data_IF_974713832334
#
_entry.id   IF_974713832334
#
_cell.length_a   1.000
_cell.length_b   1.000
_cell.length_c   1.000
_cell.angle_alpha   90.00
_cell.angle_beta   90.00
_cell.angle_gamma   90.00
#
_symmetry.space_group_name_H-M   'P 1'
#
loop_
_entity.id
_entity.type
_entity.pdbx_description
1 polymer ?
2 polymer ?
3 polymer ?
4 non-polymer ?
5 non-polymer ?
#
loop_
_entity_poly.entity_id
_entity_poly.type
_entity_poly.pdbx_seq_one_letter_code
_entity_poly.pdbx_strand_id
1 'polydeoxyribonucleotide' '(DT)(DG)(DG)(DG)(DG)(DT)(DC)(DC)(DT)' ?
2 'polydeoxyribonucleotide' '(DA)(DG)(DG)(DA)(DC)(DC)(DC)' ?
#
# COMPACT_ATOMS: atom_id res chain seq x y z
N UNK C 51 -5.07 -9.20 26.12
CA UNK C 51 -5.51 -7.98 25.47
C UNK C 51 -4.37 -7.35 24.67
N UNK C 52 -3.17 -7.86 24.87
CA UNK C 52 -2.00 -7.40 24.14
C UNK C 52 -1.71 -8.37 22.99
N UNK C 53 -1.43 -7.80 21.81
CA UNK C 53 -1.34 -8.57 20.58
C UNK C 53 0.10 -8.61 20.08
N UNK C 54 0.30 -9.39 19.01
CA UNK C 54 1.54 -9.44 18.26
C UNK C 54 1.18 -9.26 16.79
N UNK C 55 1.63 -8.18 16.18
CA UNK C 55 1.29 -7.82 14.81
C UNK C 55 2.58 -7.68 14.02
N UNK C 56 2.56 -8.15 12.77
CA UNK C 56 3.72 -8.04 11.89
C UNK C 56 3.31 -7.31 10.62
N UNK C 57 4.21 -6.43 10.15
CA UNK C 57 4.00 -5.62 8.96
C UNK C 57 5.11 -5.88 7.97
N UNK C 58 4.75 -6.22 6.73
CA UNK C 58 5.70 -6.61 5.69
C UNK C 58 5.65 -5.56 4.58
N UNK C 59 6.80 -4.96 4.28
CA UNK C 59 6.95 -3.98 3.23
C UNK C 59 8.06 -4.43 2.30
N UNK C 60 7.75 -4.55 1.01
CA UNK C 60 8.71 -5.03 0.04
C UNK C 60 9.66 -3.93 -0.40
N UNK C 61 10.92 -4.30 -0.62
CA UNK C 61 11.94 -3.33 -1.02
C UNK C 61 11.82 -3.04 -2.52
N UNK C 62 11.80 -1.76 -2.88
CA UNK C 62 11.72 -1.27 -4.25
C UNK C 62 10.87 -2.22 -5.11
N UNK C 63 9.59 -2.32 -4.77
CA UNK C 63 8.74 -3.39 -5.28
C UNK C 63 8.77 -3.48 -6.80
N UNK C 64 8.31 -2.43 -7.48
CA UNK C 64 8.30 -2.44 -8.94
C UNK C 64 9.69 -2.76 -9.50
N UNK C 65 10.71 -2.07 -8.99
CA UNK C 65 12.07 -2.35 -9.43
C UNK C 65 12.46 -3.79 -9.16
N UNK C 66 12.06 -4.33 -8.00
CA UNK C 66 12.39 -5.71 -7.67
C UNK C 66 11.80 -6.67 -8.69
N UNK C 67 10.52 -6.49 -9.03
CA UNK C 67 9.88 -7.35 -10.01
C UNK C 67 10.55 -7.20 -11.38
N UNK C 68 10.88 -5.97 -11.76
CA UNK C 68 11.56 -5.76 -13.03
C UNK C 68 12.92 -6.44 -13.06
N UNK C 69 13.59 -6.52 -11.91
CA UNK C 69 14.89 -7.20 -11.85
C UNK C 69 14.71 -8.70 -11.92
N UNK C 70 13.64 -9.22 -11.33
CA UNK C 70 13.37 -10.66 -11.42
C UNK C 70 13.02 -11.03 -12.86
N UNK C 71 12.31 -10.15 -13.57
CA UNK C 71 11.95 -10.43 -14.96
C UNK C 71 13.18 -10.69 -15.82
N UNK C 72 14.04 -9.70 -15.97
CA UNK C 72 15.30 -9.87 -16.69
C UNK C 72 16.45 -9.51 -15.77
N UNK C 73 17.28 -10.47 -15.36
CA UNK C 73 18.38 -10.16 -14.43
C UNK C 73 19.47 -9.28 -15.04
N UNK C 74 19.25 -8.82 -16.28
CA UNK C 74 20.19 -7.88 -16.89
C UNK C 74 20.29 -6.58 -16.10
N UNK C 75 19.32 -6.30 -15.24
CA UNK C 75 19.26 -5.06 -14.49
C UNK C 75 19.67 -5.24 -13.03
N UNK C 76 20.28 -6.37 -12.68
CA UNK C 76 20.53 -6.67 -11.27
C UNK C 76 21.49 -5.67 -10.64
N UNK C 77 22.53 -5.26 -11.37
CA UNK C 77 23.51 -4.34 -10.84
C UNK C 77 23.46 -2.94 -11.44
N UNK C 78 22.84 -2.79 -12.61
CA UNK C 78 22.68 -1.47 -13.18
C UNK C 78 21.70 -0.66 -12.35
N UNK C 79 21.95 0.63 -12.13
CA UNK C 79 20.98 1.47 -11.42
C UNK C 79 19.68 1.52 -12.20
N UNK C 80 18.60 1.04 -11.58
CA UNK C 80 17.33 0.83 -12.26
C UNK C 80 16.26 1.71 -11.65
N UNK C 81 15.44 2.31 -12.51
CA UNK C 81 14.29 3.08 -12.10
C UNK C 81 13.05 2.76 -12.91
N UNK C 82 11.94 2.50 -12.22
CA UNK C 82 10.67 2.21 -12.87
C UNK C 82 9.94 3.54 -13.09
N UNK C 83 9.50 3.77 -14.33
CA UNK C 83 8.97 5.06 -14.74
C UNK C 83 7.54 4.93 -15.22
N UNK C 84 6.69 5.86 -14.77
CA UNK C 84 5.32 6.00 -15.26
C UNK C 84 5.15 7.45 -15.69
N UNK C 85 5.08 7.67 -17.01
CA UNK C 85 4.92 9.00 -17.61
C UNK C 85 6.10 9.85 -17.15
N UNK C 86 5.89 11.11 -16.75
CA UNK C 86 6.98 11.98 -16.31
C UNK C 86 7.23 11.84 -14.81
N UNK C 87 7.54 10.61 -14.40
CA UNK C 87 7.74 10.34 -12.98
C UNK C 87 8.35 8.95 -12.80
N UNK C 88 9.27 8.83 -11.85
CA UNK C 88 9.93 7.57 -11.52
C UNK C 88 9.37 7.11 -10.18
N UNK C 89 8.41 6.19 -10.22
CA UNK C 89 7.72 5.76 -9.00
C UNK C 89 8.73 5.24 -7.98
N UNK C 90 9.60 4.34 -8.40
CA UNK C 90 10.60 3.78 -7.51
C UNK C 90 11.86 3.49 -8.30
N UNK C 91 12.93 3.15 -7.58
CA UNK C 91 14.22 2.91 -8.21
C UNK C 91 14.96 1.81 -7.46
N UNK C 92 15.88 1.17 -8.17
CA UNK C 92 16.78 0.22 -7.55
C UNK C 92 17.62 0.89 -6.48
N UNK C 93 18.04 0.10 -5.49
CA UNK C 93 18.86 0.66 -4.41
C UNK C 93 20.22 1.13 -4.91
N UNK C 94 20.74 0.51 -5.98
CA UNK C 94 21.94 1.03 -6.61
C UNK C 94 21.72 2.47 -7.09
N UNK C 95 20.54 2.75 -7.66
CA UNK C 95 20.22 4.12 -8.03
C UNK C 95 20.00 4.98 -6.79
N UNK C 96 19.38 4.40 -5.76
CA UNK C 96 19.13 5.17 -4.54
C UNK C 96 20.42 5.62 -3.88
N UNK C 97 21.52 4.90 -4.11
CA UNK C 97 22.82 5.38 -3.68
C UNK C 97 23.25 6.62 -4.46
N UNK C 98 23.07 6.60 -5.78
CA UNK C 98 23.52 7.64 -6.70
C UNK C 98 22.75 8.95 -6.52
N UNK C 99 21.91 9.10 -5.51
CA UNK C 99 21.13 10.30 -5.33
C UNK C 99 19.71 10.22 -5.85
N UNK C 100 19.37 9.15 -6.58
CA UNK C 100 18.00 8.97 -7.03
C UNK C 100 17.10 8.67 -5.84
N UNK C 101 15.94 9.32 -5.80
CA UNK C 101 14.98 9.12 -4.73
C UNK C 101 13.67 8.60 -5.30
N UNK C 102 12.84 8.07 -4.43
CA UNK C 102 11.52 7.59 -4.84
C UNK C 102 10.64 8.78 -5.23
N UNK C 103 9.94 8.63 -6.36
CA UNK C 103 8.99 9.64 -6.86
C UNK C 103 9.69 10.91 -7.34
N UNK C 104 10.87 10.77 -7.95
CA UNK C 104 11.53 11.90 -8.58
C UNK C 104 10.99 12.13 -9.98
N UNK C 105 11.12 13.37 -10.46
CA UNK C 105 10.92 13.65 -11.87
C UNK C 105 11.94 12.87 -12.69
N UNK C 106 11.55 12.45 -13.89
CA UNK C 106 12.49 11.76 -14.76
C UNK C 106 13.66 12.67 -15.10
N UNK C 107 13.41 13.97 -15.21
CA UNK C 107 14.48 14.93 -15.46
C UNK C 107 15.39 15.06 -14.24
N UNK C 108 14.81 15.16 -13.05
CA UNK C 108 15.62 15.23 -11.84
C UNK C 108 16.35 13.92 -11.59
N UNK C 109 15.80 12.79 -12.05
CA UNK C 109 16.46 11.51 -11.85
C UNK C 109 17.66 11.37 -12.78
N UNK C 110 17.45 11.61 -14.08
CA UNK C 110 18.56 11.52 -15.03
C UNK C 110 19.59 12.63 -14.81
N UNK C 111 19.19 13.76 -14.23
CA UNK C 111 20.15 14.81 -13.94
C UNK C 111 21.06 14.41 -12.79
N UNK C 112 20.47 13.96 -11.67
CA UNK C 112 21.27 13.53 -10.54
C UNK C 112 21.98 12.21 -10.82
N UNK C 113 21.54 11.46 -11.83
CA UNK C 113 22.18 10.20 -12.19
C UNK C 113 21.88 9.95 -13.66
N UNK C 114 22.81 10.30 -14.55
CA UNK C 114 22.57 10.12 -15.99
C UNK C 114 22.67 8.69 -16.45
N UNK C 115 23.51 7.87 -15.79
CA UNK C 115 23.67 6.47 -16.18
C UNK C 115 22.49 5.60 -15.73
N UNK C 116 21.37 6.22 -15.38
CA UNK C 116 20.21 5.47 -14.91
C UNK C 116 19.53 4.73 -16.06
N UNK C 117 19.12 3.50 -15.78
CA UNK C 117 18.36 2.68 -16.73
C UNK C 117 16.90 2.70 -16.31
N UNK C 118 16.02 3.05 -17.25
CA UNK C 118 14.60 3.22 -16.95
C UNK C 118 13.77 2.11 -17.59
N UNK C 119 12.77 1.64 -16.85
CA UNK C 119 11.84 0.62 -17.35
C UNK C 119 10.42 1.13 -17.15
N UNK C 120 9.63 1.14 -18.22
CA UNK C 120 8.25 1.60 -18.13
C UNK C 120 7.43 0.66 -17.25
N UNK C 121 6.65 1.23 -16.35
CA UNK C 121 5.85 0.43 -15.44
C UNK C 121 4.40 0.89 -15.35
N UNK C 122 3.84 1.33 -16.47
CA UNK C 122 2.46 1.79 -16.48
C UNK C 122 1.46 0.64 -16.47
N UNK C 123 1.89 -0.57 -16.86
CA UNK C 123 1.05 -1.76 -16.81
C UNK C 123 1.39 -2.53 -15.53
N UNK C 124 0.48 -2.50 -14.57
CA UNK C 124 0.74 -3.05 -13.24
C UNK C 124 0.46 -4.54 -13.12
N UNK C 125 0.31 -5.25 -14.25
CA UNK C 125 -0.20 -6.61 -14.20
C UNK C 125 0.77 -7.55 -13.47
N UNK C 126 2.05 -7.52 -13.85
CA UNK C 126 3.03 -8.41 -13.23
C UNK C 126 3.20 -8.08 -11.75
N UNK C 127 3.34 -6.78 -11.43
CA UNK C 127 3.45 -6.36 -10.05
C UNK C 127 2.25 -6.85 -9.23
N UNK C 128 1.05 -6.74 -9.80
CA UNK C 128 -0.16 -7.18 -9.11
C UNK C 128 -0.13 -8.69 -8.86
N UNK C 129 0.24 -9.47 -9.88
CA UNK C 129 0.39 -10.91 -9.70
C UNK C 129 1.30 -11.24 -8.53
N UNK C 130 2.50 -10.65 -8.52
CA UNK C 130 3.43 -10.90 -7.43
C UNK C 130 2.82 -10.50 -6.09
N UNK C 131 2.18 -9.32 -6.03
CA UNK C 131 1.59 -8.86 -4.79
C UNK C 131 0.62 -9.89 -4.22
N UNK C 132 -0.28 -10.40 -5.04
CA UNK C 132 -1.25 -11.35 -4.52
C UNK C 132 -0.61 -12.70 -4.21
N UNK C 133 0.46 -13.06 -4.91
CA UNK C 133 1.20 -14.26 -4.50
C UNK C 133 1.76 -14.08 -3.08
N UNK C 134 2.30 -12.90 -2.79
CA UNK C 134 2.80 -12.62 -1.44
C UNK C 134 1.66 -12.72 -0.43
N UNK C 135 0.54 -12.07 -0.72
CA UNK C 135 -0.58 -12.08 0.22
C UNK C 135 -1.06 -13.49 0.50
N UNK C 136 -1.18 -14.34 -0.54
CA UNK C 136 -1.57 -15.72 -0.31
C UNK C 136 -0.54 -16.46 0.54
N UNK C 137 0.75 -16.25 0.24
CA UNK C 137 1.79 -16.91 1.02
C UNK C 137 1.67 -16.56 2.50
N UNK C 138 1.49 -15.27 2.81
CA UNK C 138 1.30 -14.88 4.21
C UNK C 138 0.01 -15.45 4.78
N UNK C 139 -1.04 -15.55 3.95
CA UNK C 139 -2.28 -16.19 4.40
C UNK C 139 -2.06 -17.64 4.80
N UNK C 140 -1.03 -18.29 4.27
CA UNK C 140 -0.69 -19.63 4.75
C UNK C 140 -0.38 -19.63 6.24
N UNK C 141 0.35 -18.62 6.71
CA UNK C 141 0.75 -18.57 8.11
C UNK C 141 -0.45 -18.31 9.03
N UNK C 142 -1.20 -17.25 8.76
CA UNK C 142 -2.41 -16.92 9.49
C UNK C 142 -3.50 -16.58 8.50
N UNK C 143 -4.73 -17.05 8.73
CA UNK C 143 -5.81 -16.77 7.77
C UNK C 143 -6.08 -15.29 7.57
N UNK C 144 -5.94 -14.48 8.62
CA UNK C 144 -6.25 -13.07 8.54
C UNK C 144 -4.99 -12.31 8.12
N UNK C 145 -5.04 -11.72 6.92
CA UNK C 145 -3.94 -10.93 6.38
C UNK C 145 -4.56 -9.71 5.71
N UNK C 146 -4.22 -8.53 6.20
CA UNK C 146 -4.75 -7.29 5.65
C UNK C 146 -3.76 -6.70 4.65
N UNK C 147 -4.25 -6.37 3.47
CA UNK C 147 -3.41 -5.80 2.43
C UNK C 147 -3.45 -4.28 2.50
N UNK C 148 -2.29 -3.66 2.46
CA UNK C 148 -2.17 -2.21 2.31
C UNK C 148 -1.23 -1.94 1.14
N UNK C 149 -1.71 -1.18 0.17
CA UNK C 149 -0.95 -1.00 -1.04
C UNK C 149 -0.81 -2.34 -1.73
N UNK C 150 0.17 -2.40 -2.64
CA UNK C 150 0.50 -3.67 -3.27
C UNK C 150 1.52 -4.46 -2.48
N UNK C 151 2.42 -3.78 -1.74
CA UNK C 151 3.55 -4.44 -1.13
C UNK C 151 3.54 -4.45 0.39
N UNK C 152 2.48 -3.95 1.03
CA UNK C 152 2.43 -3.92 2.49
C UNK C 152 1.36 -4.89 2.97
N UNK C 153 1.67 -5.64 4.03
CA UNK C 153 0.76 -6.67 4.54
C UNK C 153 0.83 -6.72 6.07
N UNK C 154 -0.32 -6.73 6.72
CA UNK C 154 -0.43 -6.90 8.16
C UNK C 154 -0.90 -8.31 8.48
N UNK C 155 -0.21 -8.98 9.39
CA UNK C 155 -0.61 -10.31 9.84
C UNK C 155 -0.69 -10.31 11.36
N UNK C 156 -1.78 -10.84 11.89
CA UNK C 156 -2.00 -10.94 13.34
C UNK C 156 -1.43 -12.27 13.81
N UNK C 157 -0.25 -12.21 14.42
CA UNK C 157 0.45 -13.41 14.86
C UNK C 157 0.06 -13.87 16.26
N UNK C 158 -0.89 -13.19 16.90
CA UNK C 158 -1.14 -13.41 18.32
C UNK C 158 -1.46 -14.87 18.62
N UNK C 159 -2.53 -15.39 17.99
CA UNK C 159 -2.93 -16.77 18.25
C UNK C 159 -1.81 -17.74 17.87
N UNK C 160 -1.13 -17.47 16.76
CA UNK C 160 -0.02 -18.33 16.35
C UNK C 160 1.08 -18.32 17.41
N UNK C 161 1.38 -17.14 17.98
CA UNK C 161 2.42 -17.05 18.99
C UNK C 161 2.04 -17.83 20.24
N UNK C 162 0.77 -17.72 20.68
CA UNK C 162 0.33 -18.48 21.84
C UNK C 162 0.44 -19.98 21.59
N UNK C 163 -0.05 -20.44 20.45
CA UNK C 163 0.05 -21.86 20.11
C UNK C 163 1.51 -22.31 20.09
N UNK C 164 2.41 -21.45 19.63
CA UNK C 164 3.83 -21.77 19.67
C UNK C 164 4.32 -21.88 21.11
N UNK C 165 3.90 -20.95 21.97
CA UNK C 165 4.40 -20.94 23.34
C UNK C 165 3.95 -22.15 24.12
N UNK C 166 2.71 -22.60 23.89
CA UNK C 166 2.25 -23.77 24.64
C UNK C 166 3.03 -25.03 24.29
N UNK C 167 3.65 -25.09 23.13
CA UNK C 167 4.45 -26.25 22.76
C UNK C 167 5.80 -26.27 23.46
N UNK C 168 6.34 -25.10 23.81
CA UNK C 168 7.63 -25.04 24.46
C UNK C 168 7.53 -25.47 25.92
N UNK C 169 8.67 -25.88 26.47
CA UNK C 169 8.76 -26.38 27.83
C UNK C 169 9.42 -25.36 28.74
N UNK C 170 9.35 -25.62 30.04
CA UNK C 170 9.86 -24.67 31.03
C UNK C 170 11.36 -24.45 30.86
N UNK C 171 12.10 -25.52 30.58
CA UNK C 171 13.54 -25.37 30.35
C UNK C 171 13.84 -24.66 29.05
N UNK C 172 12.90 -24.66 28.10
CA UNK C 172 13.12 -24.06 26.80
C UNK C 172 12.76 -22.58 26.75
N UNK C 173 11.97 -22.09 27.72
CA UNK C 173 11.58 -20.68 27.73
C UNK C 173 12.79 -19.76 27.86
N UNK C 174 13.92 -20.27 28.32
CA UNK C 174 15.14 -19.46 28.40
C UNK C 174 15.91 -19.42 27.10
N UNK C 175 15.63 -20.33 26.18
CA UNK C 175 16.35 -20.43 24.91
C UNK C 175 15.77 -19.54 23.83
N UNK C 176 14.72 -18.78 24.13
CA UNK C 176 14.09 -17.95 23.12
C UNK C 176 15.03 -16.82 22.72
N UNK C 177 15.25 -16.66 21.42
CA UNK C 177 16.14 -15.65 20.90
C UNK C 177 15.41 -14.82 19.85
N UNK C 178 15.90 -13.59 19.67
CA UNK C 178 15.30 -12.67 18.71
C UNK C 178 15.80 -12.98 17.31
N UNK C 179 14.95 -12.76 16.32
CA UNK C 179 15.32 -12.84 14.91
C UNK C 179 15.32 -11.42 14.36
N UNK C 180 16.44 -11.00 13.81
CA UNK C 180 16.52 -9.67 13.26
C UNK C 180 16.80 -8.61 14.32
N UNK C 181 16.53 -7.37 13.96
CA UNK C 181 16.88 -6.24 14.79
C UNK C 181 15.90 -6.07 15.94
N UNK C 182 16.38 -5.42 17.00
CA UNK C 182 15.55 -4.93 18.10
C UNK C 182 15.64 -3.41 18.09
N UNK C 183 14.49 -2.74 18.14
CA UNK C 183 14.49 -1.29 18.03
C UNK C 183 15.22 -0.67 19.21
N UNK C 184 16.18 0.21 18.89
CA UNK C 184 16.90 0.99 19.88
C UNK C 184 17.75 0.12 20.81
N UNK C 185 18.18 -1.05 20.33
CA UNK C 185 19.09 -1.93 21.06
C UNK C 185 18.56 -2.24 22.46
N UNK C 186 17.24 -2.27 22.61
CA UNK C 186 16.63 -2.44 23.92
C UNK C 186 16.98 -3.79 24.52
N UNK C 187 17.24 -3.80 25.83
CA UNK C 187 17.55 -5.02 26.53
C UNK C 187 16.29 -5.89 26.66
N UNK C 188 16.47 -7.19 26.45
CA UNK C 188 15.36 -8.14 26.48
C UNK C 188 15.22 -8.67 27.89
N UNK C 189 13.99 -8.64 28.41
CA UNK C 189 13.67 -9.23 29.70
C UNK C 189 12.96 -10.55 29.43
N UNK C 190 13.73 -11.65 29.45
CA UNK C 190 13.16 -12.95 29.15
C UNK C 190 12.04 -13.36 30.08
N UNK C 191 11.86 -12.66 31.21
CA UNK C 191 10.75 -12.95 32.10
C UNK C 191 9.53 -12.10 31.82
N UNK C 192 9.71 -10.95 31.16
CA UNK C 192 8.58 -10.17 30.63
C UNK C 192 7.90 -11.00 29.54
N UNK C 193 6.67 -11.42 29.80
CA UNK C 193 5.97 -12.28 28.85
C UNK C 193 5.78 -11.55 27.52
N UNK C 194 5.47 -10.25 27.57
CA UNK C 194 5.31 -9.49 26.33
C UNK C 194 6.58 -9.56 25.48
N UNK C 195 7.74 -9.43 26.12
CA UNK C 195 9.00 -9.57 25.40
C UNK C 195 9.10 -10.93 24.72
N UNK C 196 8.73 -12.00 25.44
CA UNK C 196 8.82 -13.34 24.85
C UNK C 196 7.91 -13.45 23.64
N UNK C 197 6.65 -13.02 23.79
CA UNK C 197 5.71 -13.14 22.68
C UNK C 197 6.17 -12.33 21.47
N UNK C 198 6.78 -11.16 21.70
CA UNK C 198 7.31 -10.39 20.60
C UNK C 198 8.54 -11.06 19.97
N UNK C 199 9.35 -11.75 20.76
CA UNK C 199 10.48 -12.50 20.21
C UNK C 199 9.98 -13.62 19.29
N UNK C 200 8.98 -14.38 19.76
CA UNK C 200 8.36 -15.37 18.90
C UNK C 200 7.81 -14.71 17.65
N UNK C 201 7.26 -13.50 17.79
CA UNK C 201 6.83 -12.75 16.62
C UNK C 201 7.96 -12.48 15.65
N UNK C 202 9.15 -12.19 16.17
CA UNK C 202 10.29 -11.98 15.28
C UNK C 202 10.73 -13.27 14.62
N UNK C 203 10.63 -14.40 15.33
CA UNK C 203 10.94 -15.69 14.73
C UNK C 203 9.98 -16.00 13.58
N UNK C 204 8.68 -15.82 13.82
CA UNK C 204 7.69 -16.06 12.77
C UNK C 204 7.90 -15.09 11.62
N UNK C 205 8.31 -13.85 11.92
CA UNK C 205 8.56 -12.88 10.85
C UNK C 205 9.75 -13.31 9.98
N UNK C 206 10.84 -13.74 10.62
CA UNK C 206 11.98 -14.23 9.87
C UNK C 206 11.60 -15.43 9.01
N UNK C 207 10.81 -16.34 9.56
CA UNK C 207 10.34 -17.48 8.78
C UNK C 207 9.51 -17.02 7.58
N UNK C 208 8.69 -15.97 7.77
CA UNK C 208 7.91 -15.43 6.67
C UNK C 208 8.80 -14.87 5.58
N UNK C 209 9.79 -14.07 5.94
CA UNK C 209 10.67 -13.48 4.92
C UNK C 209 11.47 -14.56 4.20
N UNK C 210 11.97 -15.55 4.93
CA UNK C 210 12.70 -16.64 4.30
C UNK C 210 11.81 -17.41 3.33
N UNK C 211 10.55 -17.67 3.73
CA UNK C 211 9.62 -18.34 2.83
C UNK C 211 9.35 -17.49 1.59
N UNK C 212 9.21 -16.17 1.76
CA UNK C 212 8.98 -15.31 0.61
C UNK C 212 10.14 -15.35 -0.35
N UNK C 213 11.37 -15.38 0.16
CA UNK C 213 12.52 -15.39 -0.74
C UNK C 213 12.68 -16.74 -1.41
N UNK C 214 12.44 -17.83 -0.69
CA UNK C 214 12.64 -19.15 -1.28
C UNK C 214 11.53 -19.52 -2.26
N UNK C 215 10.31 -19.04 -2.04
CA UNK C 215 9.18 -19.42 -2.87
C UNK C 215 8.85 -18.39 -3.95
N UNK C 216 9.10 -17.10 -3.70
CA UNK C 216 8.79 -16.06 -4.66
C UNK C 216 10.01 -15.25 -5.09
N UNK C 217 11.17 -15.50 -4.51
CA UNK C 217 12.35 -14.73 -4.85
C UNK C 217 12.25 -13.27 -4.50
N UNK C 218 11.49 -12.93 -3.47
CA UNK C 218 11.29 -11.55 -3.06
C UNK C 218 11.89 -11.29 -1.68
N UNK C 219 12.55 -10.15 -1.54
CA UNK C 219 13.05 -9.70 -0.26
C UNK C 219 12.16 -8.59 0.28
N UNK C 220 12.07 -8.51 1.61
CA UNK C 220 11.24 -7.50 2.24
C UNK C 220 11.68 -7.22 3.65
N UNK C 221 11.17 -6.12 4.19
CA UNK C 221 11.36 -5.74 5.58
C UNK C 221 10.10 -6.06 6.37
N UNK C 222 10.28 -6.35 7.66
CA UNK C 222 9.18 -6.69 8.53
C UNK C 222 9.33 -5.96 9.86
N UNK C 223 8.19 -5.65 10.46
CA UNK C 223 8.17 -5.02 11.77
C UNK C 223 7.19 -5.70 12.70
N UNK C 224 7.65 -6.12 13.87
CA UNK C 224 6.83 -6.82 14.84
C UNK C 224 6.59 -5.88 16.01
N UNK C 225 5.32 -5.64 16.32
CA UNK C 225 4.96 -4.75 17.43
C UNK C 225 3.66 -5.28 18.04
N UNK C 226 3.02 -4.44 18.85
CA UNK C 226 1.82 -4.82 19.59
C UNK C 226 0.54 -4.26 19.00
N UNK C 227 0.63 -3.51 17.90
CA UNK C 227 -0.54 -3.05 17.17
C UNK C 227 -0.14 -2.77 15.73
N UNK C 228 -1.09 -2.26 14.95
CA UNK C 228 -0.85 -2.06 13.52
C UNK C 228 0.07 -0.86 13.29
N UNK C 229 -0.23 0.27 13.94
CA UNK C 229 0.54 1.49 13.72
C UNK C 229 2.00 1.30 14.08
N UNK C 230 2.27 0.70 15.24
CA UNK C 230 3.65 0.51 15.67
C UNK C 230 4.37 -0.51 14.81
N UNK C 231 3.68 -1.53 14.34
CA UNK C 231 4.32 -2.48 13.43
C UNK C 231 4.73 -1.79 12.13
N UNK C 232 3.79 -1.06 11.50
CA UNK C 232 4.13 -0.38 10.26
C UNK C 232 5.22 0.67 10.47
N UNK C 233 5.22 1.32 11.64
CA UNK C 233 6.23 2.34 11.90
C UNK C 233 7.60 1.71 12.14
N UNK C 234 7.63 0.55 12.81
CA UNK C 234 8.91 -0.10 13.13
C UNK C 234 9.42 -1.00 12.02
N UNK C 235 8.64 -1.21 10.95
CA UNK C 235 9.11 -2.05 9.86
C UNK C 235 10.24 -1.38 9.10
N UNK C 236 10.15 -0.07 8.89
CA UNK C 236 11.10 0.67 8.10
C UNK C 236 12.34 1.17 8.80
N UNK C 237 12.55 0.80 10.07
CA UNK C 237 13.71 1.31 10.81
C UNK C 237 15.01 0.86 10.15
N UNK C 238 15.10 -0.40 9.76
CA UNK C 238 16.28 -0.94 9.10
C UNK C 238 15.90 -1.43 7.72
N UNK C 239 16.43 -0.76 6.71
CA UNK C 239 16.14 -1.05 5.31
C UNK C 239 17.46 -1.09 4.56
N UNK C 240 17.56 -1.99 3.57
CA UNK C 240 16.53 -2.92 3.12
C UNK C 240 16.70 -4.34 3.63
N UNK C 241 15.63 -5.14 3.51
CA UNK C 241 15.67 -6.58 3.73
C UNK C 241 16.12 -6.92 5.16
N UNK C 242 15.70 -6.11 6.12
CA UNK C 242 15.96 -6.36 7.53
C UNK C 242 14.65 -6.24 8.29
N UNK C 243 14.60 -6.86 9.46
CA UNK C 243 13.40 -6.82 10.27
C UNK C 243 13.72 -6.32 11.67
N UNK C 244 12.71 -5.69 12.28
CA UNK C 244 12.88 -5.03 13.57
C UNK C 244 11.65 -5.29 14.42
N UNK C 245 11.88 -5.72 15.67
CA UNK C 245 10.82 -5.89 16.65
C UNK C 245 10.92 -4.75 17.65
N UNK C 246 9.76 -4.25 18.09
CA UNK C 246 9.67 -3.15 19.02
C UNK C 246 9.03 -3.63 20.33
N UNK C 247 9.80 -3.57 21.42
CA UNK C 247 9.35 -3.86 22.77
C UNK C 247 8.69 -2.63 23.37
N UNK C 248 7.68 -2.84 24.22
CA UNK C 248 6.81 -1.71 24.61
C UNK C 248 7.54 -0.53 25.21
N UNK C 249 8.60 -0.77 25.97
CA UNK C 249 9.31 0.32 26.63
C UNK C 249 9.86 1.31 25.61
N UNK C 250 10.34 0.82 24.47
CA UNK C 250 10.88 1.70 23.43
C UNK C 250 9.81 2.44 22.66
N UNK C 251 8.53 2.11 22.87
CA UNK C 251 7.44 2.67 22.07
C UNK C 251 7.54 4.18 21.94
N UNK C 252 7.53 4.89 23.07
CA UNK C 252 7.59 6.35 23.05
C UNK C 252 8.74 6.85 22.19
N UNK C 253 9.93 6.25 22.36
CA UNK C 253 11.08 6.65 21.55
C UNK C 253 10.72 6.69 20.08
N UNK C 254 10.17 5.58 19.58
CA UNK C 254 9.80 5.50 18.17
C UNK C 254 8.86 6.64 17.80
N UNK C 255 7.83 6.85 18.61
CA UNK C 255 6.81 7.84 18.27
C UNK C 255 7.38 9.24 18.24
N UNK C 256 8.53 9.46 18.90
CA UNK C 256 9.16 10.77 18.86
C UNK C 256 10.34 10.82 17.90
N UNK C 257 10.77 9.68 17.37
CA UNK C 257 11.78 9.69 16.32
C UNK C 257 11.27 10.39 15.07
N UNK C 258 9.95 10.53 14.92
CA UNK C 258 9.38 11.20 13.78
C UNK C 258 9.60 12.71 13.88
N UNK C 259 9.90 13.33 12.75
CA UNK C 259 10.13 14.77 12.72
C UNK C 259 8.84 15.56 12.54
N UNK C 260 7.96 15.11 11.64
CA UNK C 260 6.68 15.78 11.42
C UNK C 260 5.56 14.77 11.54
N UNK C 261 4.34 15.30 11.74
CA UNK C 261 3.19 14.44 12.03
C UNK C 261 2.64 13.74 10.80
N UNK C 262 2.92 14.23 9.58
CA UNK C 262 2.40 13.56 8.40
C UNK C 262 2.99 12.16 8.26
N UNK C 263 4.14 11.92 8.89
CA UNK C 263 4.86 10.66 8.76
C UNK C 263 4.09 9.54 9.45
N UNK C 264 3.00 9.91 10.12
CA UNK C 264 2.10 8.94 10.73
C UNK C 264 1.06 8.50 9.70
N UNK C 265 0.84 7.20 9.54
CA UNK C 265 -0.31 6.73 8.75
C UNK C 265 -1.61 7.24 9.38
N UNK C 266 -2.56 7.61 8.52
CA UNK C 266 -3.78 8.21 8.97
C UNK C 266 -3.76 9.73 9.00
N UNK C 267 -2.60 10.35 8.83
CA UNK C 267 -2.47 11.79 8.73
C UNK C 267 -1.97 12.08 7.32
N UNK C 268 -2.82 12.67 6.49
CA UNK C 268 -2.50 12.98 5.12
C UNK C 268 -2.20 14.45 4.90
N UNK C 269 -2.32 14.88 3.64
CA UNK C 269 -1.98 16.26 3.30
C UNK C 269 -2.97 17.25 3.90
N UNK C 270 -4.27 16.93 3.85
CA UNK C 270 -5.28 17.86 4.34
C UNK C 270 -5.19 18.02 5.86
N UNK C 271 -5.20 16.89 6.58
CA UNK C 271 -5.14 16.96 8.04
C UNK C 271 -3.85 17.60 8.51
N UNK C 272 -2.72 17.22 7.91
CA UNK C 272 -1.45 17.82 8.30
C UNK C 272 -1.41 19.30 8.01
N UNK C 273 -2.00 19.72 6.87
CA UNK C 273 -2.06 21.15 6.58
C UNK C 273 -2.89 21.87 7.63
N UNK C 274 -4.02 21.29 8.04
CA UNK C 274 -4.85 21.92 9.07
C UNK C 274 -4.12 21.99 10.40
N UNK C 275 -3.34 20.97 10.74
CA UNK C 275 -2.62 20.97 12.01
C UNK C 275 -1.46 21.96 11.97
N UNK C 276 -0.80 22.09 10.83
CA UNK C 276 0.16 23.18 10.65
C UNK C 276 -0.51 24.52 10.89
N UNK C 277 -1.71 24.71 10.33
CA UNK C 277 -2.46 25.94 10.57
C UNK C 277 -2.80 26.11 12.04
N UNK C 278 -2.94 25.02 12.78
CA UNK C 278 -3.23 25.07 14.20
C UNK C 278 -1.98 25.17 15.07
N UNK C 279 -0.80 25.29 14.48
CA UNK C 279 0.42 25.37 15.24
C UNK C 279 0.99 24.03 15.68
N UNK C 280 0.50 22.93 15.16
CA UNK C 280 0.98 21.59 15.52
C UNK C 280 2.00 21.18 14.47
N UNK C 281 3.26 21.08 14.86
CA UNK C 281 4.32 20.70 13.94
C UNK C 281 5.11 19.49 14.40
N UNK C 282 4.86 18.98 15.60
CA UNK C 282 5.59 17.83 16.10
C UNK C 282 4.61 16.85 16.73
N UNK C 283 5.10 15.64 17.01
CA UNK C 283 4.26 14.63 17.64
C UNK C 283 3.86 15.06 19.03
N UNK C 284 4.79 15.66 19.78
CA UNK C 284 4.44 16.11 21.12
C UNK C 284 3.44 17.27 21.07
N UNK C 285 3.55 18.12 20.05
CA UNK C 285 2.57 19.19 19.88
C UNK C 285 1.17 18.64 19.73
N UNK C 286 1.03 17.47 19.12
CA UNK C 286 -0.28 16.83 18.99
C UNK C 286 -0.67 16.07 20.24
N UNK C 287 0.30 15.46 20.93
CA UNK C 287 0.01 14.78 22.18
C UNK C 287 -0.55 15.75 23.22
N UNK C 288 -0.02 16.96 23.25
CA UNK C 288 -0.34 17.94 24.28
C UNK C 288 -1.45 18.92 23.88
N UNK C 289 -1.97 18.81 22.65
CA UNK C 289 -2.98 19.77 22.21
C UNK C 289 -4.31 19.51 22.90
N UNK C 290 -5.08 20.59 23.09
CA UNK C 290 -6.36 20.49 23.75
C UNK C 290 -7.31 19.60 22.95
N UNK C 291 -7.89 18.56 23.57
CA UNK C 291 -8.81 17.70 22.81
C UNK C 291 -10.01 18.43 22.27
N UNK C 292 -10.59 19.34 23.04
CA UNK C 292 -11.80 20.04 22.61
C UNK C 292 -11.54 20.85 21.34
N UNK C 293 -10.48 21.66 21.34
CA UNK C 293 -10.19 22.50 20.18
C UNK C 293 -9.98 21.64 18.94
N UNK C 294 -9.26 20.53 19.09
CA UNK C 294 -9.01 19.66 17.95
C UNK C 294 -10.30 19.02 17.45
N UNK C 295 -11.17 18.60 18.37
CA UNK C 295 -12.47 18.08 17.96
C UNK C 295 -13.24 19.12 17.14
N UNK C 296 -13.22 20.38 17.60
CA UNK C 296 -13.95 21.42 16.88
C UNK C 296 -13.34 21.71 15.52
N UNK C 297 -12.02 21.58 15.38
CA UNK C 297 -11.37 21.96 14.13
C UNK C 297 -11.37 20.84 13.10
N UNK C 298 -11.42 19.58 13.54
CA UNK C 298 -11.31 18.45 12.63
C UNK C 298 -12.49 17.48 12.70
N UNK C 299 -13.53 17.79 13.46
CA UNK C 299 -14.57 16.83 13.71
C UNK C 299 -14.21 15.89 14.85
N UNK C 300 -15.22 15.18 15.36
CA UNK C 300 -15.02 14.36 16.53
C UNK C 300 -14.18 13.12 16.20
N UNK C 301 -14.54 12.39 15.15
CA UNK C 301 -13.89 11.12 14.87
C UNK C 301 -12.40 11.31 14.60
N UNK C 302 -12.07 12.21 13.66
CA UNK C 302 -10.68 12.39 13.25
C UNK C 302 -9.83 12.83 14.45
N UNK C 303 -10.36 13.73 15.28
CA UNK C 303 -9.59 14.22 16.42
C UNK C 303 -9.25 13.07 17.38
N UNK C 304 -10.26 12.32 17.81
CA UNK C 304 -10.03 11.19 18.71
C UNK C 304 -9.01 10.23 18.10
N UNK C 305 -9.19 9.88 16.83
CA UNK C 305 -8.35 8.86 16.22
C UNK C 305 -6.90 9.31 16.10
N UNK C 306 -6.66 10.50 15.54
CA UNK C 306 -5.28 10.92 15.33
C UNK C 306 -4.62 11.29 16.64
N UNK C 307 -5.41 11.70 17.65
CA UNK C 307 -4.82 11.92 18.96
C UNK C 307 -4.38 10.60 19.58
N UNK C 308 -5.21 9.56 19.47
CA UNK C 308 -4.79 8.23 19.92
C UNK C 308 -3.56 7.76 19.16
N UNK C 309 -3.50 8.05 17.85
CA UNK C 309 -2.30 7.72 17.07
C UNK C 309 -1.09 8.50 17.57
N UNK C 310 -1.31 9.73 18.06
CA UNK C 310 -0.20 10.56 18.47
C UNK C 310 0.58 9.94 19.63
N UNK C 311 -0.05 9.05 20.38
CA UNK C 311 0.60 8.33 21.47
C UNK C 311 1.05 6.94 21.04
N UNK C 312 0.90 6.59 19.77
CA UNK C 312 1.23 5.25 19.32
C UNK C 312 0.21 4.20 19.67
N UNK C 313 -1.00 4.61 20.05
CA UNK C 313 -2.06 3.69 20.43
C UNK C 313 -2.91 3.37 19.21
N UNK C 314 -2.98 2.09 18.86
CA UNK C 314 -3.75 1.63 17.71
C UNK C 314 -4.64 0.48 18.16
N UNK C 315 -5.94 0.75 18.31
CA UNK C 315 -6.91 -0.27 18.68
C UNK C 315 -7.53 -0.96 17.48
N UNK C 316 -7.00 -0.73 16.27
CA UNK C 316 -7.56 -1.33 15.07
C UNK C 316 -7.12 -2.79 14.94
N UNK C 317 -8.02 -3.68 14.52
CA UNK C 317 -7.65 -5.07 14.28
C UNK C 317 -7.26 -5.32 12.83
N UNK C 318 -6.53 -6.41 12.64
CA UNK C 318 -6.18 -6.85 11.29
C UNK C 318 -7.41 -7.44 10.63
N UNK C 319 -7.75 -6.94 9.45
CA UNK C 319 -8.97 -7.30 8.74
C UNK C 319 -8.59 -8.12 7.50
N UNK C 320 -9.18 -9.31 7.37
CA UNK C 320 -8.94 -10.14 6.20
C UNK C 320 -9.37 -9.41 4.93
N UNK C 321 -8.40 -9.06 4.09
CA UNK C 321 -8.69 -8.27 2.91
C UNK C 321 -9.36 -9.10 1.84
N UNK C 322 -8.94 -10.36 1.68
CA UNK C 322 -9.57 -11.27 0.75
C UNK C 322 -9.44 -10.83 -0.69
N UNK C 323 -10.48 -11.03 -1.49
CA UNK C 323 -10.42 -10.66 -2.90
C UNK C 323 -10.67 -9.17 -3.08
N UNK C 324 -10.17 -8.59 -4.16
CA UNK C 324 -10.30 -7.13 -4.33
C UNK C 324 -11.75 -6.72 -4.53
N UNK C 325 -12.10 -5.57 -3.95
CA UNK C 325 -13.45 -5.05 -4.04
C UNK C 325 -13.71 -4.29 -5.34
N UNK C 326 -12.69 -4.11 -6.19
CA UNK C 326 -12.86 -3.37 -7.43
C UNK C 326 -11.67 -3.60 -8.34
N UNK C 327 -11.91 -3.52 -9.64
CA UNK C 327 -10.87 -3.42 -10.66
C UNK C 327 -10.96 -2.06 -11.32
N UNK C 328 -9.84 -1.59 -11.86
CA UNK C 328 -9.83 -0.30 -12.53
C UNK C 328 -8.59 -0.17 -13.39
N UNK C 329 -8.71 0.60 -14.46
CA UNK C 329 -7.61 0.90 -15.35
C UNK C 329 -7.57 2.41 -15.59
N UNK C 330 -6.37 2.98 -15.53
CA UNK C 330 -6.18 4.41 -15.65
C UNK C 330 -5.32 4.75 -16.86
N UNK C 331 -5.45 6.00 -17.32
CA UNK C 331 -4.63 6.51 -18.40
C UNK C 331 -4.68 8.03 -18.34
N UNK C 332 -3.52 8.66 -18.19
CA UNK C 332 -3.40 10.11 -18.18
C UNK C 332 -2.64 10.58 -19.42
N UNK C 333 -2.70 11.87 -19.66
CA UNK C 333 -2.07 12.49 -20.82
C UNK C 333 -2.02 14.01 -20.58
N UNK C 334 -1.41 14.71 -21.54
CA UNK C 334 -1.34 16.17 -21.45
C UNK C 334 -2.69 16.80 -21.74
N UNK C 335 -3.37 16.33 -22.79
CA UNK C 335 -4.69 16.81 -23.13
C UNK C 335 -5.35 15.84 -24.10
N UNK C 336 -6.69 15.76 -24.02
CA UNK C 336 -7.50 15.01 -24.97
C UNK C 336 -8.71 15.86 -25.31
N UNK C 337 -8.86 16.21 -26.59
CA UNK C 337 -9.88 17.16 -27.01
C UNK C 337 -10.80 16.60 -28.09
N UNK C 338 -10.84 15.30 -28.27
CA UNK C 338 -11.73 14.68 -29.23
C UNK C 338 -12.52 13.57 -28.55
N UNK C 339 -13.83 13.52 -28.84
CA UNK C 339 -14.64 12.42 -28.33
C UNK C 339 -14.13 11.09 -28.85
N UNK C 340 -13.75 11.02 -30.12
CA UNK C 340 -13.20 9.79 -30.68
C UNK C 340 -11.85 9.48 -30.03
N UNK C 341 -11.07 10.51 -29.70
CA UNK C 341 -9.84 10.31 -28.96
C UNK C 341 -10.13 9.67 -27.60
N UNK C 342 -11.07 10.24 -26.86
CA UNK C 342 -11.47 9.65 -25.58
C UNK C 342 -12.11 8.29 -25.76
N UNK C 343 -12.88 8.10 -26.85
CA UNK C 343 -13.59 6.84 -27.04
C UNK C 343 -12.64 5.68 -27.25
N UNK C 344 -11.51 5.92 -27.93
CA UNK C 344 -10.56 4.84 -28.19
C UNK C 344 -9.85 4.43 -26.90
N UNK C 345 -9.42 5.40 -26.09
CA UNK C 345 -8.82 5.08 -24.80
C UNK C 345 -9.79 4.28 -23.94
N UNK C 346 -11.07 4.67 -23.93
CA UNK C 346 -12.07 3.94 -23.16
C UNK C 346 -12.23 2.53 -23.69
N UNK C 347 -12.08 2.34 -25.01
CA UNK C 347 -12.09 0.98 -25.55
C UNK C 347 -10.87 0.19 -25.10
N UNK C 348 -9.73 0.85 -24.92
CA UNK C 348 -8.51 0.18 -24.48
C UNK C 348 -8.62 -0.26 -23.01
N UNK C 349 -8.84 0.71 -22.12
CA UNK C 349 -9.07 0.39 -20.72
C UNK C 349 -10.18 -0.62 -20.56
N UNK C 350 -11.26 -0.45 -21.32
CA UNK C 350 -12.36 -1.41 -21.29
C UNK C 350 -11.89 -2.81 -21.70
N UNK C 351 -10.98 -2.89 -22.68
CA UNK C 351 -10.49 -4.19 -23.11
C UNK C 351 -9.70 -4.87 -21.99
N UNK C 352 -8.70 -4.16 -21.43
CA UNK C 352 -7.92 -4.76 -20.37
C UNK C 352 -8.78 -5.15 -19.18
N UNK C 353 -9.73 -4.29 -18.81
CA UNK C 353 -10.64 -4.61 -17.71
C UNK C 353 -11.47 -5.85 -18.04
N UNK C 354 -11.94 -5.97 -19.29
CA UNK C 354 -12.70 -7.14 -19.68
C UNK C 354 -11.86 -8.40 -19.55
N UNK C 355 -10.58 -8.32 -19.88
CA UNK C 355 -9.69 -9.45 -19.63
C UNK C 355 -9.61 -9.78 -18.15
N UNK C 356 -9.49 -8.76 -17.31
CA UNK C 356 -9.27 -9.00 -15.89
C UNK C 356 -10.51 -9.52 -15.17
N UNK C 357 -11.69 -9.10 -15.59
CA UNK C 357 -12.89 -9.49 -14.85
C UNK C 357 -13.29 -10.93 -15.12
N UNK C 358 -13.06 -11.42 -16.34
CA UNK C 358 -13.43 -12.79 -16.68
C UNK C 358 -12.55 -13.82 -15.97
N UNK C 359 -11.37 -13.41 -15.51
CA UNK C 359 -10.48 -14.37 -14.87
C UNK C 359 -10.78 -14.54 -13.38
N UNK C 360 -11.26 -13.47 -12.73
CA UNK C 360 -11.54 -13.56 -11.30
C UNK C 360 -12.71 -14.49 -11.02
N UNK C 361 -13.67 -14.59 -11.95
CA UNK C 361 -14.86 -15.35 -11.72
C UNK C 361 -15.92 -14.64 -10.91
N UNK C 362 -15.66 -13.41 -10.48
CA UNK C 362 -16.62 -12.58 -9.77
C UNK C 362 -17.05 -11.47 -10.71
N UNK C 363 -18.35 -11.36 -10.93
CA UNK C 363 -18.85 -10.42 -11.93
C UNK C 363 -19.13 -9.07 -11.28
N UNK C 364 -18.64 -7.97 -11.86
CA UNK C 364 -18.96 -6.65 -11.32
C UNK C 364 -20.41 -6.28 -11.60
N UNK C 365 -20.97 -5.48 -10.70
CA UNK C 365 -22.35 -5.04 -10.83
C UNK C 365 -22.50 -3.53 -11.01
N UNK C 366 -21.40 -2.78 -11.04
CA UNK C 366 -21.49 -1.34 -11.25
C UNK C 366 -20.26 -0.86 -12.02
N UNK C 367 -20.48 0.03 -12.98
CA UNK C 367 -19.40 0.62 -13.77
C UNK C 367 -19.30 2.10 -13.43
N UNK C 368 -18.06 2.60 -13.34
CA UNK C 368 -17.79 3.98 -12.98
C UNK C 368 -16.79 4.58 -13.96
N UNK C 369 -17.07 5.80 -14.40
CA UNK C 369 -16.16 6.57 -15.24
C UNK C 369 -15.67 7.78 -14.46
N UNK C 370 -14.34 7.94 -14.40
CA UNK C 370 -13.70 9.07 -13.74
C UNK C 370 -12.89 9.82 -14.79
N UNK C 371 -13.01 11.16 -14.81
CA UNK C 371 -12.18 12.00 -15.65
C UNK C 371 -11.75 13.22 -14.85
N UNK C 372 -10.63 13.81 -15.28
CA UNK C 372 -10.09 15.02 -14.69
C UNK C 372 -9.81 16.01 -15.82
N UNK C 373 -10.48 17.16 -15.75
CA UNK C 373 -10.35 18.24 -16.73
C UNK C 373 -9.06 19.01 -16.51
N UNK C 374 -8.66 19.75 -17.53
CA UNK C 374 -7.41 20.51 -17.46
C UNK C 374 -7.65 21.88 -16.81
N UNK C 375 -6.57 22.47 -16.32
CA UNK C 375 -6.63 23.79 -15.69
C UNK C 375 -5.40 24.62 -16.06
N UNK C 381 -10.64 19.58 -10.33
CA UNK C 381 -10.42 18.29 -9.69
C UNK C 381 -11.06 17.14 -10.45
N UNK C 382 -11.00 15.95 -9.86
CA UNK C 382 -11.61 14.78 -10.47
C UNK C 382 -13.13 14.85 -10.40
N UNK C 383 -13.79 14.19 -11.36
CA UNK C 383 -15.23 14.03 -11.34
C UNK C 383 -15.58 12.66 -11.92
N UNK C 384 -16.66 12.07 -11.42
CA UNK C 384 -17.01 10.70 -11.76
C UNK C 384 -18.51 10.51 -11.87
N UNK C 385 -18.92 9.65 -12.79
CA UNK C 385 -20.31 9.23 -12.93
C UNK C 385 -20.34 7.72 -13.11
N UNK C 386 -21.22 7.06 -12.35
CA UNK C 386 -21.32 5.60 -12.37
C UNK C 386 -22.78 5.19 -12.57
N UNK C 387 -22.97 3.92 -12.88
CA UNK C 387 -24.30 3.36 -13.05
C UNK C 387 -24.19 1.84 -13.00
N UNK C 388 -25.26 1.14 -12.63
CA UNK C 388 -25.18 -0.32 -12.59
C UNK C 388 -25.09 -0.90 -13.99
N UNK C 389 -24.48 -2.08 -14.07
CA UNK C 389 -24.32 -2.77 -15.34
C UNK C 389 -25.61 -3.54 -15.63
N UNK C 390 -26.14 -3.50 -16.85
CA UNK C 390 -27.38 -4.22 -17.14
C UNK C 390 -27.27 -5.72 -16.89
N UNK C 391 -28.44 -6.35 -16.71
CA UNK C 391 -28.48 -7.74 -16.26
C UNK C 391 -27.87 -8.69 -17.29
N UNK C 392 -28.27 -8.56 -18.55
CA UNK C 392 -27.84 -9.51 -19.57
C UNK C 392 -26.34 -9.40 -19.84
N UNK C 393 -25.80 -8.17 -19.86
CA UNK C 393 -24.37 -8.02 -20.13
C UNK C 393 -23.56 -8.49 -18.92
N UNK C 394 -24.11 -8.39 -17.71
CA UNK C 394 -23.46 -8.99 -16.55
C UNK C 394 -23.33 -10.49 -16.72
N UNK C 395 -24.42 -11.15 -17.12
CA UNK C 395 -24.40 -12.59 -17.32
C UNK C 395 -23.50 -12.99 -18.49
N UNK C 396 -23.42 -12.15 -19.52
CA UNK C 396 -22.63 -12.48 -20.71
C UNK C 396 -21.13 -12.42 -20.45
N UNK C 397 -20.71 -11.82 -19.34
CA UNK C 397 -19.30 -11.78 -19.00
C UNK C 397 -18.79 -13.18 -18.69
N UNK C 398 -17.66 -13.54 -19.29
CA UNK C 398 -17.09 -14.86 -19.10
C UNK C 398 -17.00 -15.65 -20.39
N UNK C 402 -19.81 -14.34 -26.05
CA UNK C 402 -20.68 -13.21 -26.32
C UNK C 402 -19.90 -11.90 -26.36
N UNK C 403 -20.20 -11.05 -27.35
CA UNK C 403 -19.54 -9.76 -27.51
C UNK C 403 -20.12 -8.77 -26.52
N UNK C 404 -19.41 -8.56 -25.41
CA UNK C 404 -19.83 -7.58 -24.40
C UNK C 404 -19.16 -6.24 -24.60
N UNK C 405 -18.34 -6.09 -25.65
CA UNK C 405 -17.57 -4.87 -25.86
C UNK C 405 -18.47 -3.72 -26.31
N UNK C 406 -19.21 -3.93 -27.39
CA UNK C 406 -20.02 -2.87 -28.00
C UNK C 406 -20.99 -2.19 -27.03
N UNK C 407 -21.75 -2.92 -26.19
CA UNK C 407 -22.68 -2.21 -25.29
C UNK C 407 -21.99 -1.34 -24.27
N UNK C 408 -21.01 -1.91 -23.54
CA UNK C 408 -20.35 -1.19 -22.45
C UNK C 408 -19.87 0.18 -22.90
N UNK C 409 -19.21 0.24 -24.06
CA UNK C 409 -18.74 1.52 -24.60
C UNK C 409 -19.85 2.54 -24.55
N UNK C 410 -20.97 2.24 -25.22
CA UNK C 410 -22.11 3.16 -25.23
C UNK C 410 -22.44 3.63 -23.82
N UNK C 411 -22.57 2.68 -22.88
CA UNK C 411 -22.85 3.03 -21.49
C UNK C 411 -21.89 4.12 -21.03
N UNK C 412 -20.59 3.81 -21.03
CA UNK C 412 -19.61 4.78 -20.57
C UNK C 412 -19.71 6.08 -21.36
N UNK C 413 -19.93 5.97 -22.68
CA UNK C 413 -20.03 7.17 -23.50
C UNK C 413 -21.18 8.04 -23.03
N UNK C 414 -22.32 7.44 -22.69
CA UNK C 414 -23.38 8.21 -22.06
C UNK C 414 -22.87 8.90 -20.81
N UNK C 415 -22.27 8.13 -19.89
CA UNK C 415 -21.66 8.72 -18.70
C UNK C 415 -20.64 9.79 -19.08
N UNK C 416 -20.00 9.65 -20.24
CA UNK C 416 -19.07 10.66 -20.69
C UNK C 416 -19.79 11.94 -21.09
N UNK C 417 -20.85 11.81 -21.89
CA UNK C 417 -21.53 12.99 -22.42
C UNK C 417 -22.26 13.78 -21.34
N UNK C 418 -22.63 13.12 -20.23
CA UNK C 418 -23.21 13.84 -19.11
C UNK C 418 -22.20 14.83 -18.53
N UNK C 419 -20.95 14.41 -18.40
CA UNK C 419 -19.96 15.24 -17.72
C UNK C 419 -19.47 16.36 -18.61
N UNK C 420 -19.16 16.06 -19.87
CA UNK C 420 -18.55 17.00 -20.78
C UNK C 420 -19.49 17.22 -21.96
N UNK C 421 -19.74 18.48 -22.30
CA UNK C 421 -20.53 18.83 -23.47
C UNK C 421 -19.62 18.83 -24.68
N UNK C 422 -19.85 17.88 -25.60
CA UNK C 422 -19.02 17.78 -26.79
C UNK C 422 -19.18 19.02 -27.67
N UNK C 423 -20.32 19.70 -27.56
CA UNK C 423 -20.53 20.93 -28.31
C UNK C 423 -19.55 22.02 -27.85
N UNK C 424 -19.37 22.16 -26.53
CA UNK C 424 -18.43 23.12 -25.99
C UNK C 424 -17.01 22.55 -26.05
N UNK C 425 -16.00 23.41 -26.15
CA UNK C 425 -14.62 22.92 -26.18
C UNK C 425 -14.22 22.32 -24.85
N UNK C 426 -13.24 21.42 -24.91
CA UNK C 426 -12.77 20.74 -23.70
C UNK C 426 -11.37 20.23 -23.91
N UNK C 427 -10.69 19.94 -22.80
CA UNK C 427 -9.39 19.29 -22.81
C UNK C 427 -9.27 18.49 -21.53
N UNK C 428 -9.10 17.19 -21.66
CA UNK C 428 -9.12 16.28 -20.52
C UNK C 428 -7.70 15.89 -20.13
N UNK C 429 -7.46 15.79 -18.82
CA UNK C 429 -6.16 15.41 -18.29
C UNK C 429 -6.10 13.94 -17.89
N UNK C 430 -7.18 13.40 -17.32
CA UNK C 430 -7.15 12.02 -16.85
C UNK C 430 -8.42 11.29 -17.27
N UNK C 431 -8.24 10.04 -17.72
CA UNK C 431 -9.35 9.15 -18.06
C UNK C 431 -9.15 7.80 -17.37
N UNK C 432 -10.14 7.38 -16.58
CA UNK C 432 -10.05 6.15 -15.81
C UNK C 432 -11.40 5.45 -15.77
N UNK C 433 -11.37 4.11 -15.86
CA UNK C 433 -12.56 3.29 -15.84
C UNK C 433 -12.46 2.31 -14.67
N UNK C 434 -13.59 2.08 -13.99
CA UNK C 434 -13.65 1.22 -12.83
C UNK C 434 -14.82 0.26 -12.93
N UNK C 435 -14.57 -0.99 -12.58
CA UNK C 435 -15.62 -1.98 -12.33
C UNK C 435 -15.63 -2.28 -10.84
N UNK C 436 -16.78 -2.02 -10.20
CA UNK C 436 -16.91 -2.26 -8.77
C UNK C 436 -18.25 -2.92 -8.50
N UNK C 437 -18.55 -3.10 -7.20
CA UNK C 437 -19.73 -3.83 -6.75
C UNK C 437 -19.66 -5.30 -7.17
N UNK C 438 -18.49 -5.91 -6.97
CA UNK C 438 -18.29 -7.30 -7.37
C UNK C 438 -19.02 -8.24 -6.41
N UNK C 439 -19.65 -9.27 -6.98
CA UNK C 439 -20.38 -10.25 -6.19
C UNK C 439 -20.17 -11.64 -6.77
X LIG D 1 11.10 0.85 -0.32
X LIG D 1 9.81 0.33 0.30
X LIG D 1 11.36 2.31 -0.06
X LIG D 1 12.29 -0.05 -0.08
X LIG D 1 9.36 0.79 -2.54
X LIG D 1 9.52 1.03 -4.02
X LIG D 1 8.68 -0.49 -2.11
X LIG D 1 10.83 0.76 -1.90
X LIG D 1 6.86 1.88 -1.47
X LIG D 1 6.25 3.17 -0.96
X LIG D 1 6.81 0.67 -0.58
X LIG D 1 8.53 2.20 -1.88
X LIG D 1 6.03 1.52 -2.80
X LIG D 1 5.86 0.17 -3.22
X LIG D 1 5.58 0.19 -4.71
X LIG D 1 4.36 0.89 -4.95
X LIG D 1 6.66 0.96 -5.44
X LIG D 1 7.57 0.06 -6.08
X LIG D 1 5.94 1.82 -6.47
X LIG D 1 4.46 1.74 -6.09
X LIG D 1 3.97 3.08 -5.75
X LIG D 1 3.34 3.89 -6.72
X LIG D 1 2.90 5.12 -6.40
X LIG D 1 3.05 5.59 -5.14
X LIG D 1 3.66 4.81 -4.18
X LIG D 1 4.12 3.54 -4.50
X LIG D 1 3.20 3.47 -7.90
X LIG D 1 2.59 6.83 -4.82
X LIG E 1 8.11 -1.11 -0.21
X LIG F 1 5.48 0.02 0.74
#
# INVERSE_FOLDING_TARGET
MEKLGVEPEEEGGGDDDEEDAEAWAMELADVGAAASSQGVHDQVLPTPNASSRVIVHVDLDCFYAQVEMISNPELKDKPLGVQQKYLVVTCNYEARKLGVKKLMNVRDAKEKCPQLVLVNGEDLTRYREMSYKVTELLEEFSPVVERLGFDENFVDLTEMVEKRLQQLQSDELSAVTVSGHVYNNQSINLLDVLHIRLLVGSQIAAEMREAMYNQLGLTGCAGVASNKLLAKLVSGVFKPNQQTVLLPESCQHLIHSLNHIKEIPGIGYKTAKCLEALGINSVRDLQTFSPKILEKELGISVAQRIQKLSFGEDNSPVILSGPPQSFSEEDSFKKCSSEVEAKNKIEELLASLLNRVCQDGRKPHTVRLIIRRYSSEKHYGRESRQCPIPSHVIQKLGTGNYDVMTPMVDILMKLFRNMVNVKMPFHLTLLSVCFCNLKALNTAK
0KX PG O1G O2G O3G PB O1B O2B O3B PA O1A O2A N3A O5' C5' C4' O4' C3' O3' C2' C1' N1 C2 N3 C4 C5 C6 O2 N4
MG MG
MG MG
#
